data_IF_653669382105
#
_entry.id   IF_653669382105
#
_cell.length_a   1.000
_cell.length_b   1.000
_cell.length_c   1.000
_cell.angle_alpha   90.00
_cell.angle_beta   90.00
_cell.angle_gamma   90.00
#
_symmetry.space_group_name_H-M   'P 1'
#
loop_
_entity.id
_entity.type
_entity.pdbx_description
1 polymer ?
#
# COMPACT_ATOMS: atom_id res chain seq x y z
N UNK A 1 -55.41 31.81 -3.46
CA UNK A 1 -54.82 30.66 -3.62
C UNK A 1 -53.91 30.53 -3.50
N UNK A 2 -53.48 29.04 -2.81
CA UNK A 2 -52.03 28.66 -2.72
C UNK A 2 -51.61 29.63 -1.46
N UNK A 3 -51.02 28.77 -0.54
CA UNK A 3 -50.46 29.60 1.14
C UNK A 3 -48.76 29.67 0.49
N UNK A 4 -47.93 29.62 1.61
CA UNK A 4 -46.61 29.97 2.22
C UNK A 4 -46.21 29.38 3.45
N UNK A 5 -45.88 28.18 3.14
CA UNK A 5 -45.79 27.50 4.70
C UNK A 5 -44.25 27.95 4.84
N UNK A 6 -44.61 28.42 6.65
CA UNK A 6 -43.69 28.93 7.34
C UNK A 6 -43.50 27.34 8.33
N UNK A 7 -41.97 27.63 8.18
CA UNK A 7 -41.26 26.84 9.16
C UNK A 7 -40.80 27.42 10.48
N UNK A 8 -41.59 26.92 11.40
CA UNK A 8 -41.72 27.24 12.66
C UNK A 8 -40.36 26.52 13.38
N UNK A 9 -39.38 27.51 13.65
CA UNK A 9 -38.53 26.66 14.92
C UNK A 9 -39.35 26.01 16.42
N UNK A 10 -38.77 24.99 16.92
CA UNK A 10 -39.27 25.32 18.42
C UNK A 10 -38.08 24.32 18.94
N UNK A 11 -37.91 25.43 19.95
CA UNK A 11 -37.15 25.40 21.15
C UNK A 11 -36.71 23.93 22.05
N UNK A 12 -35.70 23.83 22.24
CA UNK A 12 -34.86 23.41 23.62
C UNK A 12 -35.32 22.96 24.21
N UNK A 13 -35.23 21.53 24.55
CA UNK A 13 -35.54 19.89 25.52
C UNK A 13 -34.11 20.36 26.46
N UNK A 14 -33.58 20.91 27.71
CA UNK A 14 -32.88 20.75 28.33
C UNK A 14 -32.90 19.17 28.76
N UNK A 15 -31.76 18.49 28.74
CA UNK A 15 -31.42 17.06 29.55
C UNK A 15 -30.46 17.67 30.87
N UNK A 16 -30.99 17.81 32.04
CA UNK A 16 -31.03 17.90 33.22
C UNK A 16 -29.47 16.64 33.21
N UNK A 17 -28.19 16.32 33.39
CA UNK A 17 -27.54 15.55 33.64
C UNK A 17 -27.35 15.73 34.90
N UNK A 18 -28.28 13.97 35.61
CA UNK A 18 -27.78 13.52 36.55
C UNK A 18 -26.57 13.11 36.78
N UNK A 19 -25.56 13.47 37.38
CA UNK A 19 -24.41 13.02 38.15
C UNK A 19 -24.75 11.95 39.30
N UNK A 20 -24.55 10.59 39.24
CA UNK A 20 -24.79 9.63 39.81
C UNK A 20 -23.49 9.01 40.33
N UNK A 21 -23.13 9.80 41.22
CA UNK A 21 -21.93 9.70 42.01
C UNK A 21 -21.98 7.72 42.45
N UNK A 22 -20.76 7.14 41.53
CA UNK A 22 -20.69 5.99 41.53
C UNK A 22 -19.34 5.93 42.80
N UNK A 23 -19.64 5.72 43.96
CA UNK A 23 -18.69 4.62 45.14
C UNK A 23 -18.09 3.58 44.20
N UNK A 24 -17.03 3.58 44.15
CA UNK A 24 -16.33 2.41 43.46
C UNK A 24 -15.74 1.61 44.52
N UNK A 25 -16.06 0.44 45.08
CA UNK A 25 -15.78 -0.26 46.20
C UNK A 25 -14.35 -0.59 45.85
N UNK A 26 -13.05 -0.37 46.68
CA UNK A 26 -12.04 -0.60 47.13
C UNK A 26 -11.93 -2.30 46.68
N UNK A 27 -11.76 -2.72 46.16
CA UNK A 27 -10.93 -3.89 45.90
C UNK A 27 -9.52 -4.26 46.24
N UNK A 28 -9.25 -4.74 47.76
CA UNK A 28 -8.38 -4.86 48.12
C UNK A 28 -8.17 -6.62 48.27
N UNK A 29 -7.89 -7.17 47.05
CA UNK A 29 -7.72 -8.41 47.43
C UNK A 29 -6.23 -8.60 46.32
N UNK A 30 -5.91 -9.69 47.77
CA UNK A 30 -4.38 -10.19 47.73
C UNK A 30 -4.44 -11.36 47.07
N UNK A 31 -4.43 -11.33 45.16
CA UNK A 31 -3.88 -12.62 44.22
C UNK A 31 -2.56 -12.11 44.99
N UNK A 32 -1.82 -13.65 45.53
CA UNK A 32 -1.23 -14.32 45.54
C UNK A 32 -0.96 -15.14 44.66
N UNK A 33 0.56 -13.88 43.39
CA UNK A 33 0.73 -14.53 42.13
C UNK A 33 1.40 -16.45 42.59
N UNK A 34 0.29 -17.51 41.76
CA UNK A 34 0.61 -18.78 41.39
C UNK A 34 2.76 -18.80 41.42
N UNK A 35 3.15 -19.45 42.52
CA UNK A 35 4.17 -20.24 42.45
C UNK A 35 4.58 -20.70 40.78
N UNK A 36 5.87 -19.77 40.65
CA UNK A 36 6.20 -19.53 38.96
C UNK A 36 6.56 -21.18 39.06
N UNK A 37 5.67 -22.36 38.06
CA UNK A 37 5.79 -23.75 38.18
C UNK A 37 7.60 -23.74 37.05
N UNK A 38 8.58 -24.44 38.13
CA UNK A 38 9.85 -25.10 37.64
C UNK A 38 9.70 -25.20 36.20
N UNK A 39 9.78 -24.99 35.15
CA UNK A 39 10.02 -25.83 34.04
C UNK A 39 10.60 -27.05 33.81
N UNK A 40 9.25 -28.18 33.80
CA UNK A 40 9.91 -29.74 34.58
C UNK A 40 11.19 -29.97 33.29
N UNK A 41 12.31 -30.85 33.61
CA UNK A 41 13.40 -30.97 32.84
C UNK A 41 13.07 -31.68 31.98
N UNK A 42 11.73 -32.66 31.60
CA UNK A 42 11.62 -33.35 30.24
C UNK A 42 11.75 -31.59 29.43
N UNK A 43 11.12 -30.58 29.50
CA UNK A 43 10.96 -29.44 28.47
C UNK A 43 12.47 -29.25 28.39
N UNK A 44 13.52 -29.06 28.83
CA UNK A 44 14.48 -28.39 28.75
C UNK A 44 15.43 -29.40 27.26
N UNK A 45 15.29 -30.80 27.92
CA UNK A 45 15.64 -31.92 27.20
C UNK A 45 15.24 -31.85 25.70
N UNK A 46 13.71 -31.71 25.11
CA UNK A 46 13.20 -31.48 24.06
C UNK A 46 13.36 -30.48 23.07
N UNK A 47 13.72 -29.18 24.32
CA UNK A 47 14.30 -27.96 23.82
C UNK A 47 15.83 -28.25 22.99
N UNK A 48 16.35 -28.87 23.42
CA UNK A 48 18.27 -29.35 23.67
C UNK A 48 18.11 -30.31 22.46
N UNK A 49 17.23 -31.17 22.21
CA UNK A 49 17.07 -32.21 21.15
C UNK A 49 16.75 -31.40 19.50
N UNK A 50 15.64 -30.63 19.87
CA UNK A 50 15.60 -29.91 18.79
C UNK A 50 16.51 -28.93 18.18
N UNK A 51 17.19 -28.07 18.98
CA UNK A 51 18.34 -27.35 18.75
C UNK A 51 19.27 -28.18 18.12
N UNK A 52 20.11 -29.12 18.21
CA UNK A 52 21.04 -29.81 17.90
C UNK A 52 20.85 -30.29 16.46
N UNK A 53 19.20 -31.27 16.29
CA UNK A 53 18.56 -31.41 15.45
C UNK A 53 18.50 -30.17 13.81
N UNK A 54 18.37 -29.32 14.14
CA UNK A 54 18.45 -28.12 13.21
C UNK A 54 19.73 -27.40 13.24
N UNK A 55 20.63 -27.69 14.30
CA UNK A 55 22.23 -27.67 13.21
C UNK A 55 22.87 -28.49 13.18
N UNK A 56 22.21 -30.10 12.78
CA UNK A 56 22.71 -30.94 11.96
C UNK A 56 22.70 -30.84 10.75
N UNK A 57 21.21 -30.36 10.45
CA UNK A 57 20.30 -29.83 9.45
C UNK A 57 21.00 -28.68 8.61
N UNK A 58 21.39 -27.46 9.45
CA UNK A 58 22.42 -26.72 8.83
C UNK A 58 23.49 -27.06 8.44
N UNK A 59 24.37 -27.73 8.92
CA UNK A 59 25.76 -28.23 8.69
C UNK A 59 25.28 -29.04 7.20
N UNK A 60 24.42 -30.06 7.07
CA UNK A 60 24.33 -30.84 6.09
C UNK A 60 23.85 -30.14 4.48
N UNK A 61 23.05 -28.79 4.67
CA UNK A 61 22.69 -27.61 3.98
C UNK A 61 24.15 -27.04 3.21
N UNK A 62 24.94 -26.87 4.36
CA UNK A 62 26.20 -26.29 3.98
C UNK A 62 26.84 -26.97 2.95
N UNK A 63 27.31 -28.33 3.47
CA UNK A 63 27.80 -29.18 2.78
C UNK A 63 27.44 -29.61 0.92
N UNK A 64 26.02 -29.92 1.24
CA UNK A 64 25.50 -29.91 -0.73
C UNK A 64 26.01 -28.36 -1.17
N UNK A 65 25.89 -27.50 -0.51
CA UNK A 65 26.35 -25.96 -1.39
C UNK A 65 27.73 -25.76 -1.90
N UNK A 66 28.27 -26.13 -0.93
CA UNK A 66 29.75 -26.41 -1.08
C UNK A 66 30.36 -27.39 -2.24
N UNK A 67 29.06 -28.66 -1.76
CA UNK A 67 29.25 -29.33 -3.09
C UNK A 67 28.89 -29.04 -4.50
N UNK A 68 28.10 -28.54 -4.75
CA UNK A 68 27.23 -27.77 -5.95
C UNK A 68 28.16 -26.78 -6.75
N UNK A 69 28.42 -26.00 -5.30
CA UNK A 69 29.83 -24.74 -5.82
C UNK A 69 30.68 -25.78 -6.49
N UNK A 70 31.24 -26.34 -6.03
CA UNK A 70 32.87 -27.40 -6.47
C UNK A 70 32.15 -28.11 -7.94
N UNK A 71 31.25 -28.60 -8.43
CA UNK A 71 30.57 -28.97 -9.46
C UNK A 71 30.49 -27.85 -10.73
N UNK A 72 29.57 -26.89 -10.14
CA UNK A 72 29.65 -25.93 -10.83
C UNK A 72 30.88 -25.27 -11.39
N UNK A 73 31.86 -24.78 -10.64
CA UNK A 73 33.69 -25.20 -10.65
C UNK A 73 34.20 -25.23 -11.77
N UNK A 74 34.14 -26.83 -11.80
CA UNK A 74 34.41 -28.09 -12.06
C UNK A 74 33.63 -28.63 -13.92
N UNK A 75 32.60 -27.86 -13.88
CA UNK A 75 32.18 -28.02 -14.96
C UNK A 75 32.50 -27.26 -16.43
N UNK A 76 33.09 -28.47 -17.28
CA UNK A 76 33.57 -28.16 -18.54
C UNK A 76 32.72 -27.15 -19.05
N UNK A 77 33.41 -25.86 -19.67
CA UNK A 77 32.79 -24.99 -20.84
C UNK A 77 32.11 -25.71 -21.51
N UNK A 78 30.89 -26.05 -21.81
CA UNK A 78 30.10 -26.34 -22.54
C UNK A 78 30.40 -25.87 -23.90
N UNK A 79 31.10 -26.32 -25.35
CA UNK A 79 31.11 -25.66 -26.26
C UNK A 79 29.62 -25.60 -26.71
N UNK A 80 29.81 -24.11 -27.19
CA UNK A 80 28.13 -23.71 -27.59
C UNK A 80 27.84 -24.44 -29.15
N UNK A 81 27.25 -25.45 -29.02
CA UNK A 81 26.74 -25.85 -30.32
C UNK A 81 25.44 -24.80 -30.71
N UNK A 82 25.78 -24.54 -31.77
CA UNK A 82 24.59 -22.75 -33.03
C UNK A 82 23.25 -24.13 -33.10
N UNK A 83 22.26 -23.64 -32.69
CA UNK A 83 21.16 -24.55 -33.27
C UNK A 83 21.07 -23.98 -35.30
N UNK A 84 20.76 -25.19 -35.49
CA UNK A 84 20.67 -24.68 -37.18
C UNK A 84 18.91 -24.55 -37.03
N UNK A 85 18.64 -23.61 -38.14
CA UNK A 85 17.43 -22.98 -37.99
C UNK A 85 16.68 -24.05 -39.20
N UNK A 86 14.95 -23.97 -38.61
CA UNK A 86 14.20 -25.05 -39.74
C UNK A 86 13.24 -23.99 -39.66
N UNK A 87 12.14 -24.26 -41.05
CA UNK A 87 10.93 -22.87 -41.34
C UNK A 87 9.93 -23.19 -41.01
N UNK A 88 9.70 -21.94 -40.95
CA UNK A 88 8.14 -21.26 -40.94
C UNK A 88 6.85 -22.39 -41.03
N UNK A 89 6.04 -21.83 -39.69
CA UNK A 89 4.66 -22.16 -40.29
C UNK A 89 3.40 -21.55 -39.08
N UNK A 90 3.08 -20.32 -39.74
CA UNK A 90 1.79 -19.50 -39.80
C UNK A 90 1.89 -18.88 -38.33
N UNK A 91 0.53 -17.55 -38.03
CA UNK A 91 0.67 -17.25 -37.30
C UNK A 91 -0.12 -17.49 -35.99
N UNK A 92 -0.65 -17.39 -34.81
CA UNK A 92 -1.18 -17.43 -33.23
C UNK A 92 -1.42 -16.33 -33.09
N UNK A 93 -2.19 -14.60 -32.60
CA UNK A 93 -1.92 -14.19 -31.62
C UNK A 93 -1.82 -14.57 -30.26
N UNK A 94 -0.59 -14.07 -29.77
CA UNK A 94 0.17 -14.18 -28.57
C UNK A 94 -0.66 -12.66 -27.76
N UNK A 95 -1.13 -13.91 -26.68
CA UNK A 95 -1.54 -12.38 -25.46
C UNK A 95 -0.09 -12.60 -24.52
N UNK A 96 0.27 -11.39 -24.08
CA UNK A 96 0.65 -10.54 -23.58
C UNK A 96 2.25 -11.37 -23.24
N UNK A 97 3.42 -10.41 -23.22
CA UNK A 97 4.70 -11.41 -23.48
C UNK A 97 5.38 -10.51 -21.54
N UNK A 98 5.48 -11.74 -20.71
CA UNK A 98 6.21 -11.57 -19.60
C UNK A 98 7.22 -10.96 -19.82
N UNK A 99 7.57 -9.66 -18.52
CA UNK A 99 8.78 -9.03 -18.29
C UNK A 99 9.85 -10.37 -17.93
N UNK A 100 10.50 -10.87 -18.77
CA UNK A 100 11.63 -11.41 -18.99
C UNK A 100 12.63 -10.53 -18.55
N UNK A 101 13.73 -11.22 -17.28
CA UNK A 101 14.80 -9.90 -16.59
C UNK A 101 15.61 -10.15 -17.65
N UNK A 102 16.07 -8.75 -17.68
CA UNK A 102 16.87 -8.56 -18.40
C UNK A 102 18.22 -8.84 -17.57
N UNK A 103 19.51 -9.36 -18.37
CA UNK A 103 20.88 -9.68 -18.02
C UNK A 103 21.41 -8.10 -17.14
N UNK A 104 21.60 -8.40 -15.94
CA UNK A 104 22.03 -7.17 -15.42
C UNK A 104 23.62 -6.66 -16.26
N UNK A 105 23.37 -5.38 -16.49
CA UNK A 105 24.64 -4.85 -17.51
C UNK A 105 25.99 -5.00 -16.02
N UNK A 106 26.98 -5.63 -16.63
CA UNK A 106 28.23 -5.15 -16.02
C UNK A 106 28.36 -3.69 -15.39
N UNK A 107 29.10 -4.12 -14.16
CA UNK A 107 28.79 -2.68 -13.18
C UNK A 107 29.59 -2.19 -13.95
N UNK A 108 30.06 -0.85 -14.85
CA UNK A 108 30.86 -0.07 -15.66
C UNK A 108 30.16 1.12 -14.29
N UNK A 109 31.25 2.06 -13.84
CA UNK A 109 30.71 3.01 -13.22
C UNK A 109 30.11 4.19 -14.15
N UNK A 110 28.74 4.57 -13.83
CA UNK A 110 28.19 5.25 -14.42
C UNK A 110 28.82 6.84 -14.86
N UNK A 111 29.03 7.20 -15.91
CA UNK A 111 29.41 8.92 -15.83
C UNK A 111 28.61 10.05 -15.20
N UNK A 112 29.60 10.29 -14.21
CA UNK A 112 28.33 11.38 -12.94
C UNK A 112 27.61 12.16 -13.82
N UNK A 113 26.30 11.79 -13.36
CA UNK A 113 25.23 12.82 -13.83
C UNK A 113 25.52 13.98 -12.98
N UNK A 114 25.12 15.35 -13.74
CA UNK A 114 25.03 16.36 -13.26
C UNK A 114 23.48 16.21 -13.21
N UNK A 115 23.15 15.60 -12.62
CA UNK A 115 21.60 15.27 -12.11
C UNK A 115 20.80 16.38 -11.14
N UNK A 116 19.55 16.00 -11.01
CA UNK A 116 18.49 16.99 -10.39
C UNK A 116 18.99 17.02 -9.22
N UNK A 117 19.30 15.49 -8.57
CA UNK A 117 19.76 15.54 -6.93
C UNK A 117 20.59 14.67 -7.09
N UNK A 118 22.00 14.62 -5.70
CA UNK A 118 22.74 14.15 -5.54
C UNK A 118 22.64 12.67 -4.93
N UNK A 119 23.35 11.74 -4.83
CA UNK A 119 23.30 10.56 -4.32
C UNK A 119 24.11 10.36 -3.05
N UNK A 120 24.97 11.31 -2.62
CA UNK A 120 25.39 11.31 -1.43
C UNK A 120 24.88 12.43 -0.60
N UNK A 121 24.83 11.55 0.57
CA UNK A 121 24.04 12.72 2.18
C UNK A 121 24.00 11.76 2.87
N UNK A 122 22.91 11.99 3.59
CA UNK A 122 22.22 11.12 4.59
C UNK A 122 21.03 10.13 3.27
N UNK A 123 21.03 8.75 4.13
CA UNK A 123 20.34 7.50 3.83
C UNK A 123 19.94 7.24 4.75
N UNK A 124 18.79 7.58 5.54
CA UNK A 124 17.81 7.15 6.78
C UNK A 124 17.97 5.68 6.61
N UNK A 125 17.26 5.43 5.33
CA UNK A 125 16.67 3.74 5.47
C UNK A 125 17.57 3.44 4.78
N UNK A 126 18.38 3.63 3.92
CA UNK A 126 19.71 2.73 3.26
C UNK A 126 19.29 1.55 2.38
N UNK A 127 18.28 2.52 1.32
CA UNK A 127 18.48 1.73 -0.11
C UNK A 127 19.36 2.75 -0.84
N UNK A 128 20.43 3.29 -0.93
CA UNK A 128 21.37 4.09 -1.89
C UNK A 128 20.66 5.05 -2.42
N UNK A 129 19.76 5.99 -2.23
CA UNK A 129 19.59 7.37 -2.37
C UNK A 129 19.46 8.09 -1.17
N UNK A 130 19.67 9.72 -0.70
CA UNK A 130 20.11 10.03 -0.13
C UNK A 130 18.59 10.56 0.36
N UNK A 131 18.08 11.01 1.58
CA UNK A 131 16.74 11.37 2.02
C UNK A 131 16.76 12.71 1.35
N UNK A 132 17.31 14.14 0.72
CA UNK A 132 17.36 15.04 0.20
C UNK A 132 16.72 14.96 -1.30
N UNK A 133 17.47 14.02 -1.76
CA UNK A 133 17.48 13.60 -3.65
C UNK A 133 16.28 12.89 -3.28
N UNK A 134 15.52 11.92 -2.92
CA UNK A 134 14.45 11.50 -2.31
C UNK A 134 13.07 12.49 -2.68
N UNK A 135 13.57 13.48 -1.42
CA UNK A 135 12.17 14.40 -1.24
C UNK A 135 12.51 15.12 -2.85
N UNK A 136 13.52 16.19 -3.29
CA UNK A 136 13.42 16.58 -4.65
C UNK A 136 13.02 15.94 -5.45
N UNK A 137 13.04 14.87 -5.69
CA UNK A 137 12.26 13.72 -7.02
C UNK A 137 11.15 13.92 -6.47
N UNK A 138 10.44 13.71 -5.64
CA UNK A 138 9.74 13.20 -4.62
C UNK A 138 8.62 14.68 -5.06
N UNK A 139 8.95 15.80 -4.80
CA UNK A 139 8.14 17.01 -4.96
C UNK A 139 8.17 17.32 -6.91
N UNK A 140 9.76 17.11 -7.59
CA UNK A 140 9.73 17.59 -8.73
C UNK A 140 8.44 16.70 -9.76
N UNK A 141 8.31 15.72 -8.99
CA UNK A 141 7.85 14.68 -10.25
C UNK A 141 6.00 14.67 -9.76
N UNK A 142 5.99 14.71 -8.53
CA UNK A 142 4.53 14.73 -7.90
C UNK A 142 3.35 14.96 -9.10
N UNK A 143 2.50 13.59 -8.76
CA UNK A 143 1.23 13.97 -9.50
C UNK A 143 0.21 15.03 -9.34
N UNK A 144 -0.42 15.69 -10.66
CA UNK A 144 -1.68 16.21 -10.07
C UNK A 144 -3.18 15.33 -10.19
N UNK A 145 -3.66 15.49 -9.21
CA UNK A 145 -5.16 14.86 -8.89
C UNK A 145 -5.99 14.86 -9.21
N UNK A 146 -6.69 15.17 -10.18
CA UNK A 146 -8.62 15.60 -10.59
C UNK A 146 -9.29 14.61 -9.92
N UNK A 147 -9.82 14.54 -8.72
CA UNK A 147 -11.03 14.18 -8.21
C UNK A 147 -12.45 14.42 -8.87
N UNK A 148 -12.75 13.42 -9.01
CA UNK A 148 -14.60 14.06 -10.18
C UNK A 148 -15.28 14.79 -9.19
N UNK A 149 -15.68 15.76 -9.31
CA UNK A 149 -17.00 16.34 -9.01
C UNK A 149 -18.01 15.82 -8.00
N UNK A 150 -18.18 14.02 -8.65
CA UNK A 150 -18.88 13.39 -8.18
C UNK A 150 -18.55 12.50 -6.81
N UNK A 151 -17.29 12.64 -6.59
CA UNK A 151 -16.44 12.20 -5.65
C UNK A 151 -17.33 12.56 -4.16
N UNK A 152 -17.50 11.20 -3.59
CA UNK A 152 -17.99 11.24 -1.79
C UNK A 152 -17.23 11.14 -0.76
N UNK A 153 -16.33 10.17 -0.96
CA UNK A 153 -15.05 9.90 -0.42
C UNK A 153 -13.99 10.32 -0.98
N UNK A 154 -13.14 10.99 0.23
CA UNK A 154 -11.98 12.18 -0.17
C UNK A 154 -10.58 11.65 0.54
N UNK A 155 -9.68 11.94 0.15
CA UNK A 155 -8.19 11.22 0.78
C UNK A 155 -8.52 11.43 2.45
N UNK A 156 -7.96 10.64 3.23
CA UNK A 156 -7.61 11.07 4.82
C UNK A 156 -6.15 10.50 5.12
N UNK A 157 -5.17 10.99 6.11
CA UNK A 157 -4.32 10.29 7.18
C UNK A 157 -4.88 8.83 7.40
N UNK A 158 -3.21 8.38 7.30
CA UNK A 158 -3.66 7.27 8.01
C UNK A 158 -3.72 7.17 9.96
N UNK A 159 -3.12 8.17 9.97
CA UNK A 159 -3.68 8.41 12.03
C UNK A 159 -4.92 8.66 12.19
N UNK A 160 -5.37 9.73 11.60
CA UNK A 160 -6.83 9.87 11.20
C UNK A 160 -7.56 8.62 11.42
N UNK A 161 -7.43 7.81 10.69
CA UNK A 161 -8.24 6.44 10.32
C UNK A 161 -8.14 6.04 11.24
N UNK A 162 -7.05 5.23 11.92
CA UNK A 162 -6.47 4.52 13.09
C UNK A 162 -7.57 5.00 14.70
N UNK A 163 -7.58 6.01 14.19
CA UNK A 163 -8.18 6.70 15.51
C UNK A 163 -10.10 6.62 15.41
N UNK A 164 -10.52 5.87 14.22
CA UNK A 164 -11.86 5.76 14.39
C UNK A 164 -12.22 4.03 13.93
N UNK A 165 -10.87 3.02 14.01
CA UNK A 165 -11.22 1.76 13.60
C UNK A 165 -10.77 1.12 14.84
N UNK A 166 -10.35 -0.25 14.90
CA UNK A 166 -10.22 -1.25 15.53
C UNK A 166 -9.18 -2.55 14.97
N UNK A 167 -8.62 -2.83 15.36
CA UNK A 167 -7.27 -3.79 15.32
C UNK A 167 -8.41 -5.26 15.68
N UNK A 168 -8.60 -5.98 14.47
CA UNK A 168 -8.93 -7.98 14.83
C UNK A 168 -8.37 -8.37 14.14
N UNK A 169 -8.39 -9.85 14.61
CA UNK A 169 -8.16 -11.27 13.71
C UNK A 169 -8.58 -11.70 13.55
N UNK A 170 -9.02 -12.14 12.37
CA UNK A 170 -9.55 -13.64 11.55
C UNK A 170 -9.02 -14.78 11.11
N UNK A 171 -9.83 -15.95 11.48
CA UNK A 171 -9.07 -17.27 11.14
C UNK A 171 -10.20 -17.87 10.57
N UNK A 172 -10.48 -18.01 9.41
CA UNK A 172 -11.99 -18.77 8.80
C UNK A 172 -12.01 -20.53 8.97
N UNK A 173 -10.20 -20.56 9.28
CA UNK A 173 -10.01 -22.19 9.40
C UNK A 173 -10.26 -22.72 10.98
N UNK A 174 -11.32 -22.44 11.78
CA UNK A 174 -11.99 -22.09 12.78
C UNK A 174 -13.22 -22.89 13.05
N UNK A 175 -13.72 -23.22 14.66
CA UNK A 175 -14.83 -23.53 14.10
C UNK A 175 -15.70 -22.95 15.38
N UNK A 176 -16.50 -22.32 15.80
CA UNK A 176 -16.27 -21.25 15.01
C UNK A 176 -15.69 -20.39 14.41
N UNK A 177 -15.54 -19.87 12.96
CA UNK A 177 -14.23 -19.12 12.83
C UNK A 177 -13.89 -17.61 14.06
N UNK A 178 -12.83 -17.50 14.32
CA UNK A 178 -12.40 -16.78 14.71
C UNK A 178 -12.13 -15.57 14.35
N UNK A 179 -13.18 -14.99 15.17
CA UNK A 179 -12.99 -13.08 15.09
C UNK A 179 -12.98 -12.44 16.10
N UNK A 180 -11.33 -12.12 16.67
CA UNK A 180 -11.32 -11.06 17.77
C UNK A 180 -10.85 -9.80 17.76
N UNK A 181 -11.11 -9.10 18.53
CA UNK A 181 -10.80 -7.79 18.83
C UNK A 181 -9.65 -7.45 19.39
N UNK A 182 -8.48 -7.32 19.11
CA UNK A 182 -6.89 -7.04 19.77
C UNK A 182 -6.90 -5.84 20.81
N UNK A 183 -7.40 -4.56 19.46
CA UNK A 183 -7.01 -3.21 19.94
C UNK A 183 -8.31 -2.56 19.21
N UNK A 184 -9.06 -1.16 20.38
CA UNK A 184 -9.77 -0.28 19.94
C UNK A 184 -8.65 0.82 19.63
N UNK A 185 -8.75 1.90 18.21
CA UNK A 185 -8.19 2.66 18.38
C UNK A 185 -6.45 3.10 18.09
N UNK A 186 -6.19 1.73 17.18
CA UNK A 186 -4.87 1.35 17.68
C UNK A 186 -3.86 2.92 16.93
N UNK A 187 -2.75 3.40 17.58
CA UNK A 187 -1.52 3.49 16.90
C UNK A 187 -0.67 3.00 15.65
N UNK A 188 0.46 3.58 14.82
CA UNK A 188 0.66 2.53 14.00
C UNK A 188 1.91 1.55 14.36
N UNK A 189 2.23 1.89 15.73
CA UNK A 189 3.61 0.99 16.55
C UNK A 189 2.29 -0.10 17.08
N UNK A 190 1.17 -0.25 17.79
CA UNK A 190 0.52 -1.11 18.15
C UNK A 190 0.01 -1.95 17.07
N UNK A 191 0.11 -1.72 15.44
CA UNK A 191 -0.08 -2.42 14.28
C UNK A 191 0.70 -3.74 14.10
N UNK A 192 1.92 -3.27 14.54
CA UNK A 192 3.31 -4.24 14.58
C UNK A 192 3.73 -4.93 15.58
N UNK A 193 2.81 -5.12 17.30
CA UNK A 193 3.25 -5.66 18.15
C UNK A 193 2.27 -7.02 18.07
N UNK A 194 1.50 -7.38 17.36
CA UNK A 194 0.32 -8.48 17.29
C UNK A 194 1.34 -9.53 16.29
N UNK A 195 0.96 -10.86 17.28
CA UNK A 195 0.76 -12.17 16.91
C UNK A 195 -0.09 -12.97 17.37
N UNK A 196 -0.62 -14.13 16.25
CA UNK A 196 -1.24 -15.27 16.57
C UNK A 196 -0.55 -16.35 16.30
N UNK A 197 -0.48 -16.99 17.32
CA UNK A 197 0.06 -18.66 17.71
C UNK A 197 -0.64 -19.24 16.75
N UNK A 198 0.09 -20.45 16.33
CA UNK A 198 -1.13 -21.54 14.96
C UNK A 198 -1.49 -21.62 16.09
N UNK A 199 -2.70 -21.95 15.28
CA UNK A 199 -4.38 -22.31 15.58
C UNK A 199 -5.47 -23.00 14.98
N UNK A 200 -5.96 -23.33 14.58
CA UNK A 200 -7.19 -24.29 13.76
C UNK A 200 -6.34 -25.05 12.95
N UNK A 201 -6.67 -24.86 11.74
CA UNK A 201 -6.11 -25.94 10.44
C UNK A 201 -4.47 -24.96 10.24
N UNK A 202 -4.10 -24.04 10.54
CA UNK A 202 -2.92 -23.33 10.60
C UNK A 202 -1.53 -23.79 11.43
N UNK A 203 -0.56 -24.25 11.07
CA UNK A 203 0.69 -25.09 11.85
C UNK A 203 1.63 -23.92 11.97
N UNK A 204 1.65 -22.72 11.33
CA UNK A 204 2.32 -21.47 11.63
C UNK A 204 1.60 -20.24 11.83
N UNK A 205 2.48 -19.50 13.22
CA UNK A 205 2.09 -18.56 13.77
C UNK A 205 1.97 -16.84 12.48
N UNK A 206 0.85 -16.56 12.88
CA UNK A 206 0.82 -15.30 12.15
C UNK A 206 1.38 -13.80 12.79
N UNK A 207 2.24 -12.77 12.22
CA UNK A 207 2.69 -11.82 12.55
C UNK A 207 1.29 -10.44 12.05
N UNK A 208 1.33 -9.84 12.69
CA UNK A 208 0.47 -8.38 12.01
C UNK A 208 1.75 -7.42 10.96
N UNK A 209 3.36 -7.99 11.35
CA UNK A 209 4.23 -7.35 10.53
C UNK A 209 4.90 -8.22 9.63
N UNK A 210 4.92 -9.54 9.19
CA UNK A 210 5.59 -10.03 8.44
C UNK A 210 4.17 -11.01 7.58
N UNK A 211 3.31 -11.57 7.93
CA UNK A 211 2.52 -12.27 7.31
C UNK A 211 1.19 -11.74 7.05
N UNK A 212 1.21 -12.40 5.59
CA UNK A 212 -0.10 -12.23 4.66
C UNK A 212 -0.62 -13.66 4.47
N UNK A 213 -1.71 -13.18 3.95
CA UNK A 213 -3.10 -14.68 3.65
C UNK A 213 -3.51 -14.58 2.53
N UNK A 214 -3.14 -14.83 1.27
CA UNK A 214 -2.90 -14.68 0.28
C UNK A 214 -5.11 -14.58 -0.14
N UNK A 215 -5.55 -15.58 0.13
CA UNK A 215 -6.86 -15.56 0.07
C UNK A 215 -7.89 -14.70 0.95
N UNK A 216 -7.19 -14.08 2.08
CA UNK A 216 -7.70 -13.27 3.34
C UNK A 216 -8.27 -14.50 4.46
N UNK A 217 -8.11 -15.51 4.27
CA UNK A 217 -8.49 -16.47 5.48
C UNK A 217 -8.00 -16.68 6.82
N UNK A 218 -7.10 -15.94 6.95
CA UNK A 218 -5.96 -15.87 8.25
C UNK A 218 -5.50 -14.52 7.97
N UNK A 219 -6.11 -13.33 8.68
CA UNK A 219 -5.03 -12.20 8.86
C UNK A 219 -5.54 -11.33 9.70
N UNK A 220 -4.99 -10.54 9.75
CA UNK A 220 -5.13 -9.23 10.95
C UNK A 220 -6.36 -8.30 10.04
N UNK A 221 -7.00 -7.48 10.31
CA UNK A 221 -7.77 -6.69 9.81
C UNK A 221 -7.54 -5.54 10.53
N UNK A 222 -8.28 -4.24 9.97
CA UNK A 222 -8.64 -3.15 10.92
C UNK A 222 -10.03 -2.35 10.14
N UNK A 223 -11.08 -2.52 11.21
CA UNK A 223 -12.46 -2.89 10.97
C UNK A 223 -12.82 -1.50 10.53
N UNK A 224 -13.86 -1.59 9.26
CA UNK A 224 -14.50 -0.59 8.69
C UNK A 224 -15.09 0.56 9.61
N UNK A 225 -14.98 1.74 8.89
CA UNK A 225 -15.69 2.40 9.66
C UNK A 225 -16.97 3.06 9.37
N UNK A 226 -17.87 3.58 10.37
CA UNK A 226 -18.95 3.96 10.44
C UNK A 226 -19.37 4.98 9.07
N UNK A 227 -20.61 4.71 8.47
CA UNK A 227 -20.81 5.27 7.32
C UNK A 227 -20.30 6.58 7.48
N UNK A 228 -20.77 7.68 8.22
CA UNK A 228 -20.54 8.96 8.82
C UNK A 228 -18.46 9.20 8.12
N UNK A 229 -18.34 8.11 8.39
CA UNK A 229 -16.41 8.58 8.82
C UNK A 229 -15.83 7.90 7.26
N UNK A 230 -16.92 7.25 6.68
CA UNK A 230 -16.34 6.68 5.12
C UNK A 230 -15.98 7.87 4.69
N UNK A 231 -16.51 8.96 4.45
CA UNK A 231 -16.48 10.18 3.26
C UNK A 231 -14.77 10.42 3.63
N UNK A 232 -13.94 10.32 4.78
CA UNK A 232 -12.43 11.12 4.45
C UNK A 232 -12.58 12.16 4.91
N UNK A 233 -11.69 12.88 5.30
CA UNK A 233 -11.63 13.99 5.64
C UNK A 233 -12.07 15.62 4.71
N UNK A 234 -12.99 16.01 5.55
CA UNK A 234 -12.99 17.25 5.03
C UNK A 234 -12.22 18.19 5.05
N UNK A 235 -10.99 18.30 5.15
CA UNK A 235 -9.52 19.47 6.21
C UNK A 235 -8.41 18.68 4.97
N UNK A 236 -8.55 19.85 3.72
CA UNK A 236 -7.74 19.34 3.09
C UNK A 236 -6.22 19.05 3.08
N UNK A 237 -5.88 19.64 4.75
CA UNK A 237 -4.43 19.00 5.30
C UNK A 237 -4.38 17.61 5.57
N UNK A 238 -4.94 17.27 5.60
CA UNK A 238 -5.37 16.00 6.02
C UNK A 238 -5.02 14.94 4.86
N UNK A 239 -5.07 15.19 3.39
CA UNK A 239 -5.27 14.53 2.25
C UNK A 239 -3.57 14.73 1.52
N UNK A 240 -3.28 13.87 2.89
CA UNK A 240 -1.69 13.25 2.94
C UNK A 240 -1.29 12.28 1.38
N UNK A 241 -0.30 12.33 0.79
CA UNK A 241 0.14 11.96 -0.78
C UNK A 241 1.53 11.00 0.34
N UNK A 242 1.52 9.83 0.43
CA UNK A 242 2.73 9.00 0.84
C UNK A 242 3.84 8.70 -0.53
N UNK A 243 5.07 8.76 -0.32
CA UNK A 243 5.68 8.65 -1.14
C UNK A 243 6.86 7.36 -0.88
N UNK A 244 7.32 7.03 -1.44
CA UNK A 244 8.21 6.16 -1.36
C UNK A 244 9.46 5.91 -2.72
N UNK A 245 10.66 6.24 -2.87
CA UNK A 245 11.21 6.26 -3.62
C UNK A 245 12.41 5.30 -3.83
N UNK A 246 12.70 4.85 -4.43
CA UNK A 246 14.29 3.91 -4.52
C UNK A 246 15.21 4.21 -5.40
N UNK A 247 15.94 3.83 -5.72
CA UNK A 247 17.01 3.43 -7.03
C UNK A 247 16.31 1.78 -7.89
N UNK A 248 16.43 2.34 -9.02
CA UNK A 248 15.85 1.27 -9.79
C UNK A 248 17.24 0.82 -10.73
N UNK A 249 16.62 -0.65 -10.94
CA UNK A 249 17.40 -1.10 -12.63
C UNK A 249 18.08 -0.82 -13.69
N UNK A 250 17.23 0.78 -13.66
CA UNK A 250 17.95 1.38 -14.78
C UNK A 250 18.98 2.56 -14.40
N UNK A 251 19.41 2.21 -13.09
CA UNK A 251 20.45 3.11 -12.24
C UNK A 251 19.67 5.00 -12.21
N UNK A 252 18.23 4.67 -12.42
CA UNK A 252 17.86 6.30 -11.88
C UNK A 252 16.89 5.76 -10.68
N UNK A 253 15.65 6.28 -10.30
CA UNK A 253 14.92 5.86 -9.27
C UNK A 253 13.99 5.65 -9.65
N UNK A 254 12.51 5.04 -8.81
CA UNK A 254 11.35 4.98 -8.83
C UNK A 254 10.69 5.43 -7.99
N UNK A 255 9.37 6.21 -8.39
CA UNK A 255 8.87 6.95 -7.69
C UNK A 255 7.37 6.12 -7.35
N UNK A 256 7.01 6.09 -5.55
CA UNK A 256 5.64 5.34 -5.80
C UNK A 256 5.24 6.63 -4.88
N UNK A 257 3.50 6.75 -5.65
CA UNK A 257 3.06 7.62 -4.87
C UNK A 257 1.25 7.28 -4.26
N UNK A 258 0.88 7.11 -3.39
CA UNK A 258 -0.05 6.94 -2.92
C UNK A 258 -1.38 7.70 -2.04
N UNK A 259 -2.72 7.92 -2.33
CA UNK A 259 -3.44 8.15 -1.06
C UNK A 259 -4.20 7.19 -0.33
N UNK A 260 -4.41 7.07 1.03
CA UNK A 260 -5.30 6.65 1.57
C UNK A 260 -6.78 7.31 1.54
N UNK A 261 -7.76 6.16 1.04
CA UNK A 261 -9.36 6.64 1.47
C UNK A 261 -9.89 5.70 2.56
N UNK A 262 -10.73 5.97 3.28
CA UNK A 262 -11.59 5.36 4.17
C UNK A 262 -12.32 4.10 3.67
N UNK A 263 -12.79 4.45 2.51
CA UNK A 263 -13.70 3.40 2.07
C UNK A 263 -13.35 3.27 0.42
N UNK A 264 -13.77 2.12 -0.04
CA UNK A 264 -14.36 1.83 -1.59
C UNK A 264 -15.50 1.48 -1.45
N UNK A 265 -16.18 2.06 -2.60
CA UNK A 265 -17.85 2.07 -3.33
C UNK A 265 -17.56 1.43 -4.49
N UNK A 266 -18.64 0.63 -5.00
CA UNK A 266 -18.62 0.36 -6.23
C UNK A 266 -18.68 -1.34 -6.32
N UNK A 267 -18.08 -1.74 -7.35
CA UNK A 267 -18.14 -3.20 -7.40
C UNK A 267 -16.68 -3.72 -6.52
N UNK A 268 -17.16 -4.90 -5.24
CA UNK A 268 -16.18 -5.06 -4.50
C UNK A 268 -16.18 -3.97 -3.41
N UNK A 269 -17.24 -3.07 -2.95
CA UNK A 269 -17.00 -2.29 -1.82
C UNK A 269 -16.35 -2.93 -0.61
N UNK A 270 -15.49 -2.00 0.08
CA UNK A 270 -14.54 -2.14 1.40
C UNK A 270 -14.63 -1.08 2.02
N UNK A 271 -14.04 -1.30 3.29
CA UNK A 271 -13.14 -0.41 4.42
C UNK A 271 -11.48 -0.05 3.88
N UNK A 272 -11.21 0.89 4.15
CA UNK A 272 -9.44 1.34 3.67
C UNK A 272 -9.31 0.75 2.12
N UNK A 273 -8.76 1.79 1.57
CA UNK A 273 -8.37 2.13 0.08
C UNK A 273 -6.97 2.68 -0.13
N UNK A 274 -6.40 1.89 -0.85
CA UNK A 274 -5.12 2.17 -1.33
C UNK A 274 -4.58 2.08 -2.64
N UNK A 275 -4.97 4.05 -3.59
CA UNK A 275 -4.63 3.77 -4.67
C UNK A 275 -2.80 4.65 -5.10
N UNK A 276 -2.30 4.08 -5.89
CA UNK A 276 -1.03 4.34 -6.29
C UNK A 276 -1.03 4.23 -7.22
N UNK A 277 0.60 5.40 -7.49
CA UNK A 277 1.27 4.99 -8.87
C UNK A 277 2.80 5.17 -9.01
N UNK A 278 3.25 4.85 -10.05
CA UNK A 278 4.78 4.68 -9.96
C UNK A 278 5.60 5.49 -11.54
N UNK A 279 6.15 6.48 -10.69
CA UNK A 279 6.94 7.17 -12.22
C UNK A 279 8.63 6.88 -12.00
N UNK A 280 8.68 5.64 -13.50
CA UNK A 280 10.25 5.59 -13.44
C UNK A 280 10.74 6.28 -14.12
N UNK A 281 12.39 6.90 -13.32
CA UNK A 281 13.02 7.63 -13.84
C UNK A 281 14.67 7.04 -14.48
N UNK A 282 14.79 7.65 -15.58
CA UNK A 282 16.58 7.03 -16.08
C UNK A 282 17.42 7.51 -15.07
N UNK A 283 18.63 6.97 -15.23
CA UNK A 283 20.04 7.30 -15.20
C UNK A 283 19.97 8.81 -14.88
N UNK A 284 19.42 9.69 -15.27
CA UNK A 284 19.42 11.13 -15.18
C UNK A 284 18.13 12.04 -14.73
N UNK A 285 17.57 10.83 -13.95
CA UNK A 285 16.63 11.16 -13.12
C UNK A 285 15.55 11.63 -13.93
N UNK A 286 15.19 11.40 -15.38
CA UNK A 286 14.14 12.12 -16.76
C UNK A 286 12.76 10.79 -16.49
N UNK A 287 11.64 11.29 -16.54
CA UNK A 287 10.55 10.19 -15.93
C UNK A 287 10.73 9.46 -17.80
N UNK A 288 10.25 8.12 -17.51
CA UNK A 288 10.22 7.43 -18.94
C UNK A 288 9.33 6.88 -19.22
N UNK A 289 8.39 6.31 -17.65
CA UNK A 289 6.67 6.00 -17.90
C UNK A 289 6.28 5.81 -16.13
N UNK A 290 5.02 5.82 -16.81
CA UNK A 290 3.69 5.72 -15.30
C UNK A 290 3.15 4.37 -15.23
N UNK A 291 3.78 3.81 -14.25
CA UNK A 291 2.92 2.83 -13.85
C UNK A 291 1.82 3.04 -12.89
N UNK A 292 0.74 2.38 -13.62
CA UNK A 292 -0.84 2.50 -12.77
C UNK A 292 -1.54 1.14 -11.85
N UNK A 293 -1.61 1.23 -10.67
CA UNK A 293 -1.72 0.15 -9.94
C UNK A 293 -3.39 -0.03 -10.16
N UNK A 294 -3.53 -1.17 -11.51
CA UNK A 294 -5.37 -1.68 -11.44
C UNK A 294 -5.65 -2.28 -10.50
N UNK A 295 -6.64 -3.26 -10.76
CA UNK A 295 -7.00 -4.27 -9.68
C UNK A 295 -6.45 -5.51 -9.75
N UNK A 296 -5.61 -6.03 -10.48
CA UNK A 296 -4.50 -7.05 -10.84
C UNK A 296 -3.15 -7.05 -11.10
N UNK A 297 -2.72 -5.86 -12.04
CA UNK A 297 -1.68 -5.73 -12.92
C UNK A 297 -1.49 -4.28 -12.99
N UNK A 298 0.07 -3.87 -12.73
CA UNK A 298 0.45 -2.55 -12.99
C UNK A 298 0.87 -2.23 -14.26
N UNK A 299 0.18 -1.40 -14.82
CA UNK A 299 0.24 -0.97 -16.33
C UNK A 299 1.21 0.29 -16.58
N UNK A 300 2.11 -0.25 -17.16
CA UNK A 300 2.76 1.01 -17.75
C UNK A 300 2.84 1.21 -18.92
N UNK A 301 2.77 3.01 -18.86
CA UNK A 301 2.38 3.84 -20.14
C UNK A 301 3.39 4.53 -20.43
N UNK A 302 3.81 5.42 -21.35
CA UNK A 302 5.38 6.03 -21.86
C UNK A 302 4.61 7.23 -21.07
N UNK A 303 5.95 7.92 -20.77
CA UNK A 303 5.42 9.39 -20.20
C UNK A 303 5.21 10.38 -21.40
N UNK A 304 5.78 10.25 -22.73
CA UNK A 304 5.17 11.04 -23.84
C UNK A 304 4.00 11.03 -23.89
N UNK A 305 3.30 10.05 -23.94
CA UNK A 305 1.74 10.07 -24.25
C UNK A 305 0.93 10.87 -23.43
N UNK A 306 1.55 10.90 -22.27
CA UNK A 306 0.91 10.86 -20.74
C UNK A 306 0.03 12.90 -21.00
N UNK A 307 -0.62 13.08 -20.52
CA UNK A 307 -1.56 14.59 -20.44
C UNK A 307 -0.86 14.83 -19.37
N UNK A 308 0.10 16.24 -19.24
CA UNK A 308 0.93 16.75 -18.52
C UNK A 308 0.74 18.43 -18.22
N UNK A 309 0.96 18.75 -16.99
CA UNK A 309 1.25 20.40 -16.43
C UNK A 309 2.47 20.51 -16.41
N UNK A 310 3.21 21.51 -17.60
CA UNK A 310 4.48 21.68 -17.30
C UNK A 310 4.89 20.25 -17.89
N UNK A 311 6.45 20.25 -17.86
CA UNK A 311 7.31 18.64 -18.36
C UNK A 311 7.09 17.66 -17.10
N UNK A 312 6.86 17.84 -16.13
CA UNK A 312 7.12 16.88 -14.59
C UNK A 312 6.01 16.39 -14.03
N UNK A 313 4.89 16.86 -14.28
CA UNK A 313 3.89 16.60 -13.30
C UNK A 313 2.74 16.27 -14.20
N UNK A 314 2.32 14.77 -13.99
CA UNK A 314 1.65 14.15 -15.12
C UNK A 314 -0.41 14.38 -13.99
N UNK A 315 -1.09 14.42 -15.14
CA UNK A 315 -2.54 14.74 -14.65
C UNK A 315 -3.17 12.74 -14.43
N UNK A 316 -3.30 12.84 -13.77
CA UNK A 316 -4.08 11.63 -13.02
C UNK A 316 -5.37 11.98 -12.41
N UNK A 317 -6.48 11.40 -13.24
CA UNK A 317 -8.00 11.34 -12.55
C UNK A 317 -8.66 10.62 -11.98
N UNK A 318 -9.09 10.71 -10.91
CA UNK A 318 -9.78 9.75 -9.78
C UNK A 318 -11.18 9.69 -10.11
N UNK A 319 -11.45 8.35 -10.68
CA UNK A 319 -13.39 7.98 -10.94
C UNK A 319 -13.75 7.92 -9.39
N UNK A 320 -15.07 8.15 -9.65
CA UNK A 320 -15.50 8.23 -8.34
C UNK A 320 -15.70 7.47 -7.56
N UNK A 321 -15.54 7.06 -6.44
CA UNK A 321 -16.06 6.00 -5.52
C UNK A 321 -15.30 5.12 -5.50
N UNK A 322 -14.69 3.99 -6.54
CA UNK A 322 -14.30 3.19 -6.72
C UNK A 322 -12.83 3.59 -6.57
N UNK A 323 -12.16 5.13 -7.04
CA UNK A 323 -10.59 5.62 -6.80
C UNK A 323 -10.12 5.34 -7.94
N UNK A 324 -10.29 4.74 -8.67
CA UNK A 324 -9.33 3.90 -9.88
C UNK A 324 -8.95 5.21 -10.77
N UNK A 325 -7.74 4.81 -11.07
CA UNK A 325 -7.24 6.16 -11.59
C UNK A 325 -6.87 5.71 -13.28
N UNK A 326 -7.31 7.00 -13.98
CA UNK A 326 -7.08 7.04 -15.38
C UNK A 326 -6.47 8.49 -16.07
N UNK A 327 -5.73 8.13 -17.08
CA UNK A 327 -4.64 9.31 -17.71
C UNK A 327 -5.10 10.57 -18.24
N UNK A 328 -6.57 10.17 -18.98
CA UNK A 328 -7.44 11.06 -19.45
C UNK A 328 -9.16 11.48 -18.96
N UNK A 329 -9.33 12.77 -19.10
CA UNK A 329 -10.40 13.53 -17.96
C UNK A 329 -11.93 12.97 -18.58
N UNK A 330 -11.67 12.63 -20.01
CA UNK A 330 -13.00 12.38 -20.73
C UNK A 330 -13.43 10.50 -20.46
N UNK A 331 -12.38 9.95 -19.77
CA UNK A 331 -12.88 8.44 -19.17
C UNK A 331 -13.55 8.45 -17.83
N UNK A 332 -13.56 9.61 -17.17
CA UNK A 332 -13.73 9.91 -15.38
C UNK A 332 -15.04 10.87 -15.48
N UNK A 333 -16.18 9.83 -15.11
CA UNK A 333 -17.57 10.86 -15.20
C UNK A 333 -17.90 11.75 -14.26
N UNK A 334 -18.26 12.86 -14.27
CA UNK A 334 -18.36 14.39 -13.54
C UNK A 334 -19.74 15.00 -13.32
N UNK A 335 -19.76 15.67 -12.30
CA UNK A 335 -21.24 16.72 -12.43
C UNK A 335 -20.57 18.21 -13.06
N UNK A 336 -21.88 18.77 -13.40
CA UNK A 336 -21.23 20.57 -13.37
C UNK A 336 -21.22 21.29 -14.68
N UNK A 337 -21.48 20.09 -15.76
CA UNK A 337 -22.11 20.46 -17.33
C UNK A 337 -23.00 20.90 -17.83
N UNK A 338 -23.48 21.90 -16.73
CA UNK A 338 -25.54 22.10 -16.69
C UNK A 338 -25.17 23.28 -17.44
N UNK A 339 -25.49 22.65 -19.04
CA UNK A 339 -25.87 23.54 -20.39
C UNK A 339 -27.01 22.55 -20.88
N UNK A 340 -27.96 23.90 -21.86
CA UNK A 340 -29.31 23.70 -22.20
C UNK A 340 -29.39 22.66 -22.83
N UNK A 341 -29.52 21.19 -22.29
CA UNK A 341 -29.25 19.50 -22.48
C UNK A 341 -30.05 19.07 -22.07
N UNK A 342 -28.79 18.90 -20.61
CA UNK A 342 -29.62 17.93 -19.40
C UNK A 342 -29.08 16.36 -19.84
N UNK A 343 -28.82 15.81 -20.98
CA UNK A 343 -28.93 14.58 -21.16
C UNK A 343 -27.46 13.59 -21.61
N UNK A 344 -26.39 14.47 -21.68
CA UNK A 344 -25.20 13.51 -21.68
C UNK A 344 -24.44 13.90 -20.74
N UNK A 345 -23.72 12.49 -20.52
CA UNK A 345 -23.12 12.17 -19.40
C UNK A 345 -21.87 13.07 -19.39
N UNK A 346 -21.80 14.01 -18.40
CA UNK A 346 -20.50 14.63 -18.07
C UNK A 346 -19.27 14.07 -17.92
N UNK A 347 -18.32 14.28 -18.25
CA UNK A 347 -16.56 14.01 -17.72
C UNK A 347 -15.48 14.96 -17.33
N UNK A 348 -14.50 14.71 -16.54
CA UNK A 348 -14.09 15.78 -16.32
C UNK A 348 -13.06 16.26 -17.60
N UNK A 349 -13.29 17.67 -17.19
CA UNK A 349 -12.44 18.41 -18.29
C UNK A 349 -11.58 19.58 -17.55
N UNK A 350 -10.47 19.38 -17.53
CA UNK A 350 -9.39 20.59 -16.92
C UNK A 350 -9.66 21.71 -17.35
N UNK A 351 -10.57 21.94 -18.53
CA UNK A 351 -10.86 23.84 -18.87
C UNK A 351 -11.99 23.77 -18.35
N UNK A 352 -12.98 22.94 -17.09
CA UNK A 352 -13.82 23.00 -17.02
C UNK A 352 -13.61 22.82 -15.19
N UNK A 353 -13.32 23.95 -13.77
CA UNK A 353 -12.55 23.11 -12.96
C UNK A 353 -14.39 22.95 -12.18
N UNK A 354 -15.28 23.35 -12.26
CA UNK A 354 -16.74 23.04 -11.94
C UNK A 354 -16.91 21.20 -12.15
N UNK A 355 -16.33 20.50 -12.63
CA UNK A 355 -15.97 19.35 -12.71
C UNK A 355 -15.60 18.17 -11.99
N UNK A 356 -14.42 19.04 -11.02
CA UNK A 356 -13.42 17.88 -10.35
C UNK A 356 -12.69 19.25 -8.90
N UNK A 357 -12.18 18.80 -8.24
CA UNK A 357 -11.70 19.11 -7.19
C UNK A 357 -10.08 18.48 -7.84
N UNK A 358 -9.19 19.69 -7.85
CA UNK A 358 -7.95 19.46 -8.09
C UNK A 358 -7.12 19.38 -6.76
N UNK A 359 -6.15 18.38 -6.69
CA UNK A 359 -4.99 18.68 -5.67
C UNK A 359 -3.63 18.49 -6.08
N UNK A 360 -2.95 19.93 -5.54
CA UNK A 360 -1.48 19.02 -5.72
C UNK A 360 -0.57 18.93 -4.16
N UNK A 361 0.05 17.69 -4.35
CA UNK A 361 0.33 17.08 -2.93
C UNK A 361 1.76 17.49 -2.59
N UNK A 362 2.15 18.85 -3.58
CA UNK A 362 3.87 18.51 -3.45
C UNK A 362 4.13 20.22 -1.79
N UNK A 363 4.85 20.50 -1.76
CA UNK A 363 5.46 21.52 -0.56
C UNK A 363 4.14 22.51 -1.17
N UNK A 364 3.69 23.50 -0.35
CA UNK A 364 2.69 24.52 -0.56
C UNK A 364 1.70 24.81 -1.74
N UNK A 365 1.37 23.21 -2.01
CA UNK A 365 0.81 21.95 -2.95
C UNK A 365 -0.95 23.01 -2.44
N UNK A 366 -1.61 22.93 -3.34
CA UNK A 366 -2.92 23.78 -2.93
C UNK A 366 -4.38 22.85 -3.35
N UNK A 367 -5.41 22.31 -2.67
CA UNK A 367 -6.61 21.93 -3.45
C UNK A 367 -7.74 22.73 -3.48
N UNK A 368 -8.14 22.67 -5.15
CA UNK A 368 -8.90 23.83 -5.39
C UNK A 368 -10.18 23.07 -5.56
N UNK A 369 -11.60 23.27 -5.01
CA UNK A 369 -12.49 22.50 -5.03
C UNK A 369 -13.42 23.37 -6.61
N UNK A 370 -14.37 22.24 -7.14
CA UNK A 370 -15.45 22.99 -8.01
C UNK A 370 -15.85 23.67 -7.77
N UNK A 371 -16.03 24.31 -6.89
CA UNK A 371 -16.64 25.42 -6.04
C UNK A 371 -15.88 26.99 -6.27
N UNK A 372 -14.77 26.30 -6.30
CA UNK A 372 -13.80 27.46 -6.69
C UNK A 372 -13.34 27.87 -5.39
N UNK A 373 -13.61 27.27 -4.08
CA UNK A 373 -12.77 27.33 -2.79
C UNK A 373 -11.16 26.89 -2.69
N UNK A 374 -10.56 27.54 -1.89
CA UNK A 374 -9.48 26.90 -1.74
C UNK A 374 -8.79 26.63 -0.44
N UNK A 375 -7.99 25.28 -0.74
CA UNK A 375 -7.66 25.19 1.43
C UNK A 375 -5.87 24.16 0.55
N UNK A 376 -5.26 24.67 1.98
CA UNK A 376 -3.93 24.05 1.83
C UNK A 376 -3.86 22.07 1.67
N UNK A 377 -2.90 21.87 0.60
CA UNK A 377 -2.46 20.57 0.76
C UNK A 377 -1.70 20.12 1.98
N UNK A 378 -2.59 18.31 2.05
CA UNK A 378 -1.24 17.88 3.71
C UNK A 378 0.06 17.80 2.80
N UNK A 379 0.36 17.78 1.82
CA UNK A 379 1.39 17.64 1.15
C UNK A 379 2.50 16.16 1.05
N UNK A 380 3.00 16.04 1.00
CA UNK A 380 4.38 14.83 0.53
C UNK A 380 4.95 14.03 1.63
N UNK A 381 4.31 12.61 2.70
CA UNK A 381 5.01 12.34 3.09
C UNK A 381 6.07 11.30 2.65
N UNK A 382 7.38 11.32 2.85
CA UNK A 382 8.13 10.08 2.61
C UNK A 382 7.87 9.12 3.84
N UNK A 383 7.59 7.77 3.58
CA UNK A 383 7.65 6.20 3.78
C UNK A 383 8.71 5.83 4.25
N UNK A 384 9.72 6.00 3.75
CA UNK A 384 10.88 5.19 3.43
C UNK A 384 10.71 3.70 2.73
N UNK A 385 11.74 2.94 3.35
CA UNK A 385 11.73 1.51 2.89
C UNK A 385 10.88 0.61 4.12
N UNK A 386 10.58 -0.55 3.79
CA UNK A 386 9.60 -1.35 4.47
C UNK A 386 10.26 -1.54 6.04
N UNK A 387 11.90 -2.29 5.78
CA UNK A 387 12.71 -2.69 6.86
C UNK A 387 13.42 -1.26 7.53
N UNK A 388 13.13 0.02 7.24
CA UNK A 388 13.33 1.03 7.97
C UNK A 388 12.91 2.22 7.80
N UNK A 389 11.40 2.58 8.41
CA UNK A 389 10.13 3.32 7.72
C UNK A 389 11.10 4.91 8.30
N UNK A 390 10.70 5.48 7.10
CA UNK A 390 11.04 7.11 8.07
C UNK A 390 9.74 8.09 8.37
N UNK A 391 9.96 8.74 8.86
CA UNK A 391 9.04 9.92 9.08
C UNK A 391 7.87 9.57 10.40
N UNK A 392 8.31 8.45 11.38
CA UNK A 392 7.15 7.81 11.69
C UNK A 392 6.43 7.00 11.31
N UNK A 393 6.39 6.80 10.23
CA UNK A 393 5.65 6.02 9.39
C UNK A 393 5.19 4.28 9.52
N UNK A 394 4.89 3.87 10.29
CA UNK A 394 6.02 2.44 10.33
C UNK A 394 4.41 1.73 10.24
N UNK A 395 3.44 1.98 10.07
CA UNK A 395 2.10 1.72 9.31
C UNK A 395 2.56 0.75 7.82
N UNK A 396 3.81 1.30 7.39
CA UNK A 396 3.91 0.68 6.08
C UNK A 396 4.55 -1.17 6.19
N UNK A 397 4.54 -1.37 7.26
CA UNK A 397 5.14 -2.25 8.07
C UNK A 397 3.89 -3.45 8.00
N UNK A 398 2.92 -2.27 8.43
CA UNK A 398 1.69 -3.79 8.85
C UNK A 398 1.20 -4.47 7.45
N UNK A 399 1.06 -5.79 7.42
CA UNK A 399 1.44 -6.87 6.66
C UNK A 399 -0.45 -7.23 6.49
N UNK A 400 -1.25 -6.69 7.72
CA UNK A 400 -3.23 -7.03 7.64
C UNK A 400 -3.71 -6.25 6.41
N UNK A 401 -5.05 -6.44 6.70
CA UNK A 401 -6.24 -5.67 5.92
C UNK A 401 -6.42 -4.25 6.43
N UNK A 402 -6.89 -3.89 5.24
CA UNK A 402 -7.34 -1.90 6.04
C UNK A 402 -8.25 -2.38 5.23
N UNK A 403 -9.57 -2.34 6.93
CA UNK A 403 -10.62 -2.78 6.07
C UNK A 403 -11.08 -3.99 6.43
N UNK A 404 -12.75 -4.08 6.62
CA UNK A 404 -13.33 -5.56 7.29
C UNK A 404 -12.98 -6.37 6.18
N UNK A 405 -12.88 -7.96 7.13
CA UNK A 405 -13.17 -9.10 6.27
C UNK A 405 -14.88 -9.31 5.14
N UNK A 406 -14.36 -9.30 4.18
CA UNK A 406 -15.88 -9.39 3.00
C UNK A 406 -16.57 -10.78 2.96
N UNK A 407 -17.49 -10.82 2.57
CA UNK A 407 -18.40 -12.20 2.01
C UNK A 407 -17.45 -12.85 0.62
N UNK A 408 -15.77 -12.15 0.44
CA UNK A 408 -15.27 -12.79 -0.74
C UNK A 408 -13.70 -11.71 -0.48
N UNK A 409 -12.94 -12.11 -0.89
CA UNK A 409 -11.46 -11.33 -1.19
C UNK A 409 -11.87 -10.02 -2.23
N UNK A 410 -12.67 -9.47 -3.07
CA UNK A 410 -12.91 -8.25 -3.73
C UNK A 410 -13.82 -7.32 -2.69
N UNK A 411 -14.51 -7.98 -1.71
CA UNK A 411 -15.05 -7.22 -0.51
C UNK A 411 -14.78 -7.03 0.58
N UNK A 412 -12.99 -7.96 1.19
CA UNK A 412 -12.33 -7.58 2.07
C UNK A 412 -11.70 -6.30 2.09
N UNK A 413 -11.20 -5.56 3.05
CA UNK A 413 -10.03 -4.44 2.88
C UNK A 413 -8.92 -4.90 2.30
N UNK A 414 -8.22 -3.77 1.76
CA UNK A 414 -7.15 -4.11 1.06
C UNK A 414 -5.81 -3.83 1.59
N UNK A 415 -4.47 -4.62 0.77
CA UNK A 415 -3.36 -4.81 1.97
C UNK A 415 -2.56 -3.53 1.43
N UNK A 416 -1.61 -3.09 2.89
CA UNK A 416 -0.92 -1.57 2.59
C UNK A 416 -0.33 -1.39 1.54
N UNK A 417 0.45 -0.66 1.07
CA UNK A 417 0.60 -0.29 -0.01
C UNK A 417 2.28 -1.17 0.01
N UNK A 418 3.14 -1.58 0.80
CA UNK A 418 3.87 -2.46 0.91
C UNK A 418 3.74 -4.05 1.27
N UNK A 419 2.39 -4.41 1.32
CA UNK A 419 1.78 -5.80 1.10
C UNK A 419 0.93 -6.33 -0.44
N UNK A 420 0.97 -4.96 -0.90
CA UNK A 420 -0.36 -4.88 -2.13
C UNK A 420 -0.17 -6.67 -2.98
N UNK A 421 -1.13 -6.95 -3.15
CA UNK A 421 -1.17 -8.40 -4.33
C UNK A 421 -1.17 -7.54 -5.15
N UNK A 422 -1.03 -6.67 -5.86
CA UNK A 422 -0.77 -6.36 -6.83
C UNK A 422 0.16 -6.68 -7.83
N UNK A 423 -0.03 -7.88 -9.21
CA UNK A 423 0.65 -8.54 -9.69
C UNK A 423 1.91 -9.28 -8.70
N UNK A 424 1.36 -9.60 -7.63
CA UNK A 424 1.70 -10.56 -7.02
C UNK A 424 2.36 -12.48 -7.60
N UNK A 425 3.69 -12.51 -7.39
CA UNK A 425 4.47 -13.50 -8.56
C UNK A 425 3.94 -14.83 -7.51
N UNK A 426 3.83 -15.67 -8.17
CA UNK A 426 3.92 -17.11 -7.56
C UNK A 426 4.66 -17.57 -6.51
N UNK A 427 5.90 -17.20 -6.59
CA UNK A 427 6.76 -16.77 -5.29
C UNK A 427 6.71 -15.95 -4.12
N UNK A 428 5.49 -15.21 -4.13
CA UNK A 428 5.54 -14.47 -3.33
C UNK A 428 6.10 -13.07 -3.55
N UNK A 429 6.77 -12.61 -4.34
CA UNK A 429 7.09 -11.52 -5.07
C UNK A 429 6.09 -9.92 -4.99
N UNK A 430 6.52 -9.37 -4.24
CA UNK A 430 5.34 -8.06 -3.90
C UNK A 430 5.85 -7.22 -5.57
N UNK A 431 5.37 -7.17 -6.94
CA UNK A 431 5.55 -6.58 -8.02
C UNK A 431 5.26 -5.47 -7.79
N UNK A 432 3.66 -5.33 -6.92
CA UNK A 432 3.79 -3.53 -7.03
C UNK A 432 4.81 -2.81 -6.31
N UNK A 433 5.08 -3.41 -5.23
CA UNK A 433 6.34 -3.03 -3.92
C UNK A 433 7.44 -2.63 -4.30
N UNK A 434 8.02 -3.75 -5.00
CA UNK A 434 9.37 -4.37 -5.08
C UNK A 434 10.23 -3.89 -7.02
N UNK A 435 8.59 -3.54 -7.77
CA UNK A 435 9.13 -3.57 -9.29
C UNK A 435 10.33 -2.53 -9.39
N UNK A 436 11.54 -3.70 -9.79
CA UNK A 436 12.26 -2.67 -10.61
C UNK A 436 13.35 -1.82 -9.76
N UNK A 437 13.14 -2.12 -8.20
CA UNK A 437 14.44 -2.17 -7.68
C UNK A 437 15.63 -2.42 -7.55
N UNK A 438 16.62 -1.84 -7.30
CA UNK A 438 18.10 -2.62 -7.17
C UNK A 438 18.35 -2.84 -6.22
N UNK A 439 18.57 -4.39 -6.48
CA UNK A 439 18.63 -5.45 -4.74
C UNK A 439 18.07 -5.59 -4.19
N UNK A 440 16.62 -5.82 -4.08
CA UNK A 440 15.57 -5.52 -2.87
C UNK A 440 16.13 -6.52 -1.93
N UNK A 441 15.81 -6.09 -0.71
CA UNK A 441 15.62 -7.04 0.63
C UNK A 441 14.67 -7.99 0.04
N UNK A 442 15.42 -8.94 0.65
CA UNK A 442 14.59 -10.41 0.68
C UNK A 442 12.92 -10.11 1.21
N UNK A 443 13.10 -9.76 2.34
CA UNK A 443 12.42 -9.23 3.85
C UNK A 443 11.70 -7.72 3.39
N UNK A 444 11.81 -6.99 1.99
CA UNK A 444 10.90 -6.02 1.25
C UNK A 444 10.38 -6.58 0.53
N UNK A 445 10.64 -7.37 -0.09
CA UNK A 445 10.13 -7.81 -1.80
C UNK A 445 9.52 -8.90 -1.76
N UNK A 446 9.31 -9.91 -0.46
CA UNK A 446 8.78 -11.38 0.00
C UNK A 446 8.43 -11.51 0.98
N UNK A 447 7.01 -10.91 1.51
CA UNK A 447 5.99 -10.94 3.11
C UNK A 447 6.27 -12.92 3.15
N UNK A 448 6.15 -13.40 4.70
CA UNK A 448 5.80 -14.59 4.73
C UNK A 448 4.41 -14.65 4.81
N UNK A 449 4.01 -16.09 3.70
CA UNK A 449 3.07 -16.77 3.38
C UNK A 449 2.33 -17.63 4.38
N UNK A 450 1.03 -17.70 5.18
CA UNK A 450 0.83 -18.37 5.89
C UNK A 450 -0.78 -19.34 5.19
N UNK A 451 -0.71 -18.90 4.17
CA UNK A 451 -1.76 -20.02 3.43
C UNK A 451 -0.56 -20.51 2.55
N UNK A 452 -1.14 -21.80 1.79
CA UNK A 452 -0.58 -22.93 0.75
C UNK A 452 -0.02 -22.19 -0.56
#
# INVERSE_FOLDING_TARGET
MIHPSRFRLNPLLSLSALFGLFVLPACTGDKKLPPTQASSPAQSQAAAELVASLEARLESLRNDLQEASTRASNAPASTETQPTASPETQPNPDPNPGATPVPAPGSSPAPPANGLCSRTGKDSDQDGLSDTCEAILAETYAPIFYLSSQEKYFPTQVDAFLKQTSLWFWDSDCDPDLNEQLQAFPIQSQLLTQTQAASCKSKLPASSQTTRSKDKVRSFYLKDLPEEARKGSTHTRDWITYVHAYPNTLNGATLQYWHFYAYHSGEGEHGGDWVGVQIVLDSVFKPLRLGIAGDKDLRYLNWRELEREGENRVRLYTYPESHALYTAGKDVPADGCKGLGGFFSCRIDPAKPETFVRHEPWKNGQVTWFNGDTGSSGGLLNVGERSLPLNGQSFIQYAGLWGSIGKNTANSGDYGPAYNGLGMMSNGYLSFWAAGMLNPKREDAYPLAVSP
#
